data_IF_833293185558
#
_entry.id   IF_833293185558
#
_cell.length_a   1.000
_cell.length_b   1.000
_cell.length_c   1.000
_cell.angle_alpha   90.00
_cell.angle_beta   90.00
_cell.angle_gamma   90.00
#
_symmetry.space_group_name_H-M   'P 1'
#
loop_
_entity.id
_entity.type
_entity.pdbx_description
1 polymer ?
#
# COMPACT_ATOMS: atom_id res chain seq x y z
N UNK A 1 27.70 66.90 -17.59
CA UNK A 1 26.96 65.59 -17.73
C UNK A 1 26.51 65.20 -15.92
N UNK A 2 25.30 64.94 -15.96
CA UNK A 2 24.38 64.76 -14.91
C UNK A 2 24.94 63.86 -14.51
N UNK A 3 24.96 63.25 -12.91
CA UNK A 3 24.65 62.25 -12.07
C UNK A 3 23.36 62.46 -11.45
N UNK A 4 22.78 61.45 -11.46
CA UNK A 4 21.27 61.73 -10.29
C UNK A 4 21.45 60.19 -9.48
N UNK A 5 20.96 61.33 -8.55
CA UNK A 5 21.00 60.54 -7.10
C UNK A 5 19.73 60.73 -6.33
N UNK A 6 18.53 59.86 -6.72
CA UNK A 6 17.19 60.16 -6.29
C UNK A 6 17.16 59.61 -4.79
N UNK A 7 16.79 60.17 -4.01
CA UNK A 7 16.40 59.63 -2.52
C UNK A 7 15.18 59.43 -2.34
N UNK A 8 14.27 58.19 -1.58
CA UNK A 8 13.17 58.19 -1.55
C UNK A 8 12.62 57.80 -0.16
N UNK A 9 11.81 59.02 -0.16
CA UNK A 9 11.44 59.19 1.59
C UNK A 9 10.10 58.03 1.81
N UNK A 10 10.07 57.58 2.76
CA UNK A 10 9.06 56.80 3.56
C UNK A 10 7.70 57.32 3.68
N UNK A 11 6.72 56.96 2.92
CA UNK A 11 5.25 57.45 3.94
C UNK A 11 4.17 56.34 4.60
N UNK A 12 4.26 56.49 5.26
CA UNK A 12 2.99 55.54 6.48
C UNK A 12 1.67 55.81 5.85
N UNK A 13 1.42 54.97 5.16
CA UNK A 13 -0.25 54.31 5.40
C UNK A 13 -0.76 54.41 6.06
N UNK A 14 -1.80 55.06 6.91
CA UNK A 14 -2.48 54.46 8.04
C UNK A 14 -3.96 53.79 7.29
N UNK A 15 -3.75 52.90 8.39
CA UNK A 15 -5.36 51.95 7.96
C UNK A 15 -6.34 52.31 8.00
N UNK A 16 -7.62 51.96 6.80
CA UNK A 16 -8.42 52.86 6.93
C UNK A 16 -9.36 51.77 7.50
N UNK A 17 -10.38 52.26 8.15
CA UNK A 17 -11.61 51.66 8.92
C UNK A 17 -12.38 50.46 8.07
N UNK A 18 -12.17 49.22 8.60
CA UNK A 18 -13.03 47.85 8.04
C UNK A 18 -14.30 47.91 8.98
N UNK A 19 -15.36 48.82 8.79
CA UNK A 19 -16.60 48.00 9.77
C UNK A 19 -16.80 46.86 10.03
N UNK A 20 -16.63 46.17 11.07
CA UNK A 20 -17.03 44.82 12.16
C UNK A 20 -18.21 44.65 11.54
N UNK A 21 -18.57 43.93 11.10
CA UNK A 21 -20.12 42.60 11.09
C UNK A 21 -20.41 42.29 11.86
N UNK A 22 -21.24 42.55 13.21
CA UNK A 22 -21.71 42.34 14.29
C UNK A 22 -22.85 40.85 13.56
N UNK A 23 -22.19 39.60 14.01
CA UNK A 23 -23.22 38.41 13.74
C UNK A 23 -23.74 38.29 14.96
N UNK A 24 -25.50 38.99 14.66
CA UNK A 24 -26.42 38.46 15.97
C UNK A 24 -26.12 36.57 16.65
N UNK A 25 -26.27 36.50 17.90
CA UNK A 25 -26.64 35.30 18.42
C UNK A 25 -28.13 35.06 17.69
N UNK A 26 -28.06 33.84 16.91
CA UNK A 26 -29.36 33.25 17.25
C UNK A 26 -29.61 32.53 18.48
N UNK A 27 -30.53 32.58 19.43
CA UNK A 27 -30.65 31.91 20.21
C UNK A 27 -31.68 30.34 19.98
N UNK A 28 -31.34 29.84 19.53
CA UNK A 28 -32.11 28.37 18.91
C UNK A 28 -32.82 28.11 20.25
N UNK A 29 -34.02 28.14 20.56
CA UNK A 29 -35.31 27.66 21.52
C UNK A 29 -35.44 26.03 21.63
N UNK A 30 -34.93 25.32 22.30
CA UNK A 30 -35.24 23.87 22.38
C UNK A 30 -36.41 23.96 23.18
N UNK A 31 -37.70 23.09 21.83
CA UNK A 31 -38.93 22.72 22.48
C UNK A 31 -38.62 21.72 23.13
N UNK A 32 -38.97 21.59 24.33
CA UNK A 32 -38.92 20.42 25.33
C UNK A 32 -40.79 19.80 25.11
N UNK A 33 -40.98 19.12 24.57
CA UNK A 33 -42.79 18.23 24.27
C UNK A 33 -43.00 17.41 25.42
N UNK A 34 -43.76 17.72 26.66
CA UNK A 34 -43.59 16.67 27.51
C UNK A 34 -44.78 15.53 27.28
N UNK A 35 -44.40 14.11 28.01
CA UNK A 35 -44.55 13.08 28.32
C UNK A 35 -45.76 12.74 28.80
N UNK A 36 -46.66 12.27 28.07
CA UNK A 36 -48.11 11.79 29.27
C UNK A 36 -49.07 10.73 28.44
N UNK A 37 -49.27 9.87 29.22
CA UNK A 37 -49.10 8.11 29.23
C UNK A 37 -50.55 7.41 28.23
N UNK A 38 -50.73 5.88 28.49
CA UNK A 38 -51.06 5.15 27.93
C UNK A 38 -52.49 4.68 27.36
N UNK A 39 -52.92 4.50 26.40
CA UNK A 39 -54.19 3.45 26.42
C UNK A 39 -53.98 2.35 25.26
N UNK A 40 -54.83 1.25 25.92
CA UNK A 40 -54.53 -0.12 25.03
C UNK A 40 -55.59 -0.05 23.67
N UNK A 41 -55.29 -0.59 23.25
CA UNK A 41 -56.22 -1.29 21.86
C UNK A 41 -55.56 -2.29 21.62
N UNK A 42 -56.17 -3.95 21.15
CA UNK A 42 -55.79 -5.07 20.34
C UNK A 42 -56.29 -4.54 19.55
N UNK A 43 -55.90 -5.00 18.12
CA UNK A 43 -56.33 -5.57 16.94
C UNK A 43 -55.11 -6.82 16.47
N UNK A 44 -55.15 -7.92 16.93
CA UNK A 44 -54.67 -9.01 15.83
C UNK A 44 -54.60 -8.66 14.51
N UNK A 45 -54.37 -8.91 13.63
CA UNK A 45 -54.28 -9.05 11.96
C UNK A 45 -53.09 -9.74 11.45
N UNK A 46 -53.74 -11.11 11.25
CA UNK A 46 -53.02 -12.25 10.85
C UNK A 46 -52.36 -12.11 9.39
N UNK A 47 -51.94 -11.96 9.00
CA UNK A 47 -51.43 -12.37 7.58
C UNK A 47 -50.39 -13.35 6.92
N UNK A 48 -51.04 -14.08 6.23
CA UNK A 48 -50.11 -15.10 5.68
C UNK A 48 -49.32 -14.64 4.33
N UNK A 49 -48.53 -15.62 3.67
CA UNK A 49 -47.76 -15.33 3.21
C UNK A 49 -48.24 -16.10 1.54
N UNK A 50 -48.38 -14.72 0.61
CA UNK A 50 -48.66 -15.29 -0.82
C UNK A 50 -47.24 -16.13 -1.42
N UNK A 51 -47.74 -16.98 -1.62
CA UNK A 51 -47.31 -17.36 -2.84
C UNK A 51 -47.57 -17.66 -3.95
N UNK A 52 -46.50 -16.87 -4.99
CA UNK A 52 -46.78 -16.72 -6.25
C UNK A 52 -46.35 -17.42 -7.23
N UNK A 53 -47.40 -18.04 -8.11
CA UNK A 53 -47.35 -19.34 -8.73
C UNK A 53 -46.65 -18.72 -10.61
N UNK A 54 -45.70 -20.23 -11.11
CA UNK A 54 -45.43 -19.56 -12.15
C UNK A 54 -46.53 -20.05 -12.96
N UNK A 55 -46.18 -19.25 -14.41
CA UNK A 55 -47.51 -19.41 -15.38
C UNK A 55 -46.64 -20.70 -16.54
N UNK A 56 -47.24 -22.17 -16.65
CA UNK A 56 -47.36 -22.97 -17.20
C UNK A 56 -47.32 -22.57 -18.53
N UNK A 57 -46.46 -22.76 -19.34
CA UNK A 57 -46.33 -23.09 -21.25
C UNK A 57 -46.57 -24.30 -21.64
N UNK A 58 -47.87 -23.64 -23.02
CA UNK A 58 -47.95 -24.91 -23.43
C UNK A 58 -47.19 -25.89 -24.15
N UNK A 59 -47.00 -26.90 -24.65
CA UNK A 59 -46.15 -28.05 -25.64
C UNK A 59 -45.99 -27.72 -27.00
N UNK A 60 -45.36 -27.12 -27.85
CA UNK A 60 -45.11 -26.53 -29.29
C UNK A 60 -44.60 -27.71 -30.01
N UNK A 61 -45.19 -28.69 -30.41
CA UNK A 61 -44.59 -29.98 -31.61
C UNK A 61 -43.98 -29.28 -32.38
N UNK A 62 -42.80 -29.40 -32.91
CA UNK A 62 -42.14 -29.49 -34.41
C UNK A 62 -41.37 -30.58 -34.23
N UNK A 63 -41.18 -31.44 -35.90
CA UNK A 63 -41.11 -32.23 -35.93
C UNK A 63 -38.85 -32.66 -36.32
N UNK A 64 -38.63 -33.88 -36.09
CA UNK A 64 -37.54 -34.16 -36.25
C UNK A 64 -37.33 -33.87 -37.85
N UNK A 65 -35.76 -33.51 -37.94
CA UNK A 65 -34.92 -34.03 -39.36
C UNK A 65 -33.18 -34.35 -38.93
N UNK A 66 -33.16 -35.06 -38.29
CA UNK A 66 -31.31 -35.19 -37.64
C UNK A 66 -30.37 -35.44 -39.12
N UNK A 67 -29.85 -34.52 -39.35
CA UNK A 67 -28.66 -34.73 -40.63
C UNK A 67 -27.25 -35.16 -39.75
N UNK A 68 -26.55 -35.97 -39.97
CA UNK A 68 -25.16 -36.69 -39.26
C UNK A 68 -24.15 -35.54 -39.46
N UNK A 69 -23.78 -34.70 -38.29
CA UNK A 69 -22.79 -34.22 -38.06
C UNK A 69 -21.64 -34.89 -38.05
N UNK A 70 -20.60 -35.13 -38.73
CA UNK A 70 -19.59 -35.67 -38.66
C UNK A 70 -18.81 -35.40 -36.89
N UNK A 71 -18.02 -36.25 -36.07
CA UNK A 71 -17.28 -35.32 -35.18
C UNK A 71 -16.57 -34.66 -35.45
N UNK A 72 -16.06 -33.42 -35.02
CA UNK A 72 -14.68 -32.67 -35.27
C UNK A 72 -14.60 -32.69 -33.78
N UNK A 73 -12.98 -33.74 -34.41
CA UNK A 73 -12.04 -34.23 -33.47
C UNK A 73 -11.26 -32.71 -32.78
N UNK A 74 -11.98 -32.41 -31.59
CA UNK A 74 -11.26 -30.96 -30.79
C UNK A 74 -9.63 -32.09 -30.60
N UNK A 75 -8.74 -31.40 -31.53
CA UNK A 75 -7.41 -31.79 -31.06
C UNK A 75 -7.25 -30.52 -29.79
N UNK A 76 -7.15 -31.51 -29.01
CA UNK A 76 -6.61 -30.56 -27.16
C UNK A 76 -5.04 -30.79 -27.76
N UNK A 77 -4.65 -29.77 -28.32
CA UNK A 77 -3.33 -28.86 -28.25
C UNK A 77 -3.21 -28.73 -26.64
N UNK A 78 -1.88 -30.21 -26.38
CA UNK A 78 -1.29 -29.85 -25.00
C UNK A 78 -0.17 -28.38 -25.09
N UNK A 79 -1.14 -27.54 -24.58
CA UNK A 79 -0.43 -25.89 -24.34
C UNK A 79 0.82 -26.40 -23.55
N UNK A 80 1.99 -26.58 -23.97
CA UNK A 80 3.38 -26.52 -23.21
C UNK A 80 3.35 -25.45 -22.54
N UNK A 81 3.67 -25.72 -20.74
CA UNK A 81 3.37 -24.50 -19.90
C UNK A 81 4.08 -23.50 -19.79
N UNK A 82 3.72 -22.22 -19.93
CA UNK A 82 4.52 -21.49 -20.04
C UNK A 82 5.47 -20.98 -19.26
N UNK A 83 6.67 -20.81 -18.99
CA UNK A 83 7.74 -21.02 -18.20
C UNK A 83 7.36 -19.12 -18.02
N UNK A 84 6.77 -18.67 -17.07
CA UNK A 84 6.67 -17.61 -16.57
C UNK A 84 8.17 -16.73 -16.02
N UNK A 85 8.69 -17.73 -14.94
CA UNK A 85 10.50 -17.40 -15.25
C UNK A 85 11.25 -16.60 -16.47
N UNK A 86 11.43 -17.41 -16.94
CA UNK A 86 12.10 -17.05 -18.70
C UNK A 86 11.35 -15.79 -19.39
N UNK A 87 9.67 -16.00 -19.11
CA UNK A 87 8.79 -14.85 -20.03
C UNK A 87 9.09 -13.73 -19.00
N UNK A 88 9.53 -13.59 -17.97
CA UNK A 88 9.84 -12.05 -16.80
C UNK A 88 10.97 -11.69 -16.79
N UNK A 89 12.21 -12.64 -17.69
CA UNK A 89 13.29 -12.10 -18.30
C UNK A 89 13.45 -11.48 -19.90
N UNK A 90 12.77 -11.85 -20.29
CA UNK A 90 12.18 -11.60 -21.64
C UNK A 90 11.52 -10.30 -21.77
N UNK A 91 10.77 -10.28 -20.80
CA UNK A 91 9.95 -8.33 -20.69
C UNK A 91 10.51 -7.95 -19.65
N UNK A 92 11.74 -8.09 -19.24
CA UNK A 92 12.87 -7.27 -17.88
C UNK A 92 12.83 -5.78 -18.93
N UNK A 93 13.13 -5.40 -19.79
CA UNK A 93 13.78 -4.84 -21.08
C UNK A 93 12.13 -3.45 -21.54
N UNK A 94 11.03 -4.47 -22.15
CA UNK A 94 9.67 -3.94 -22.62
C UNK A 94 9.47 -3.00 -22.18
N UNK A 95 8.84 -2.30 -23.04
CA UNK A 95 7.70 -1.23 -22.52
C UNK A 95 6.58 -1.68 -21.78
N UNK A 96 6.13 -0.63 -20.87
CA UNK A 96 4.44 -0.97 -20.30
C UNK A 96 3.65 -1.36 -21.40
N UNK A 97 3.68 -1.13 -22.85
CA UNK A 97 2.60 -0.93 -23.32
C UNK A 97 2.89 -2.59 -24.37
N UNK A 98 3.75 -2.79 -24.59
CA UNK A 98 3.95 -4.09 -25.12
C UNK A 98 4.21 -5.40 -24.05
N UNK A 99 4.31 -5.05 -22.46
CA UNK A 99 3.69 -6.29 -21.62
C UNK A 99 2.39 -6.04 -21.42
N UNK A 100 1.73 -5.27 -21.55
CA UNK A 100 0.16 -4.93 -21.62
C UNK A 100 -0.58 -6.05 -22.59
N UNK A 101 -0.18 -5.21 -24.19
CA UNK A 101 0.02 -6.19 -25.28
C UNK A 101 -0.38 -7.62 -24.70
N UNK A 102 1.18 -8.24 -24.62
CA UNK A 102 1.50 -9.47 -24.30
C UNK A 102 0.57 -10.20 -23.20
N UNK A 103 -0.11 -9.47 -21.75
CA UNK A 103 -0.69 -9.98 -20.83
C UNK A 103 -2.05 -10.27 -21.58
N UNK A 104 -2.76 -9.41 -22.54
CA UNK A 104 -3.95 -9.18 -22.49
C UNK A 104 -4.16 -10.24 -24.22
N UNK A 105 -3.10 -10.40 -24.78
CA UNK A 105 -3.15 -11.77 -25.92
C UNK A 105 -3.09 -12.89 -25.06
N UNK A 106 -2.24 -12.93 -24.51
CA UNK A 106 -2.25 -14.58 -23.41
C UNK A 106 -3.33 -14.85 -23.50
N UNK A 107 -4.31 -14.15 -22.70
CA UNK A 107 -5.00 -14.55 -21.63
C UNK A 107 -6.95 -13.83 -22.04
N UNK A 108 -6.66 -13.18 -22.70
CA UNK A 108 -8.01 -12.88 -23.48
C UNK A 108 -8.85 -12.06 -22.37
N UNK A 109 -9.97 -12.81 -22.08
CA UNK A 109 -11.25 -12.55 -20.80
C UNK A 109 -10.86 -13.27 -19.56
N UNK A 110 -9.74 -13.81 -19.23
CA UNK A 110 -9.48 -14.31 -18.59
C UNK A 110 -8.25 -13.47 -17.63
N UNK A 111 -8.35 -12.65 -18.14
CA UNK A 111 -7.29 -11.66 -17.54
C UNK A 111 -8.16 -10.44 -17.20
N UNK A 112 -7.99 -9.33 -15.76
CA UNK A 112 -8.53 -8.36 -15.30
C UNK A 112 -7.44 -7.31 -14.51
N UNK A 113 -7.34 -6.21 -15.06
CA UNK A 113 -6.47 -5.32 -14.43
C UNK A 113 -7.62 -4.53 -13.04
N UNK A 114 -6.63 -5.21 -12.36
CA UNK A 114 -6.73 -4.59 -10.70
C UNK A 114 -6.45 -2.93 -10.84
N UNK A 115 -7.88 -1.88 -10.63
CA UNK A 115 -7.84 -1.06 -10.45
C UNK A 115 -8.37 -0.25 -9.17
N UNK A 116 -7.28 0.92 -8.46
CA UNK A 116 -7.82 1.17 -7.30
C UNK A 116 -7.87 2.40 -6.76
N UNK A 117 -8.02 3.46 -8.39
CA UNK A 117 -8.75 4.43 -8.27
C UNK A 117 -7.58 5.95 -7.59
N UNK A 118 -6.22 5.20 -8.59
CA UNK A 118 -5.08 6.48 -8.13
C UNK A 118 -4.24 6.77 -9.46
N UNK A 119 -3.12 6.26 -9.40
CA UNK A 119 -2.18 6.77 -10.29
C UNK A 119 -2.34 5.07 -11.84
N UNK A 120 -2.79 4.24 -10.74
CA UNK A 120 -3.35 2.96 -11.41
C UNK A 120 -3.68 3.16 -12.79
N UNK A 121 -4.47 3.87 -12.98
CA UNK A 121 -5.29 4.30 -14.07
C UNK A 121 -4.53 4.39 -15.38
N UNK A 122 -3.22 4.66 -15.86
CA UNK A 122 -2.22 4.43 -16.53
C UNK A 122 -2.49 3.02 -16.91
N UNK A 123 -2.71 1.55 -16.56
CA UNK A 123 -2.92 0.60 -16.89
C UNK A 123 -4.54 0.49 -17.59
N UNK A 124 -4.95 1.20 -17.80
CA UNK A 124 -6.08 1.56 -17.96
C UNK A 124 -5.77 1.83 -19.62
N UNK A 125 -5.33 3.44 -19.54
CA UNK A 125 -4.74 4.09 -20.70
C UNK A 125 -3.90 2.58 -21.71
N UNK A 126 -2.95 2.32 -20.93
CA UNK A 126 -2.09 1.35 -21.80
C UNK A 126 -2.86 0.26 -22.02
N UNK A 127 -3.79 -0.23 -21.61
CA UNK A 127 -4.64 -1.61 -21.83
C UNK A 127 -5.78 -1.01 -23.11
N UNK A 128 -6.32 0.41 -23.22
CA UNK A 128 -6.63 1.09 -24.20
C UNK A 128 -6.31 1.10 -25.37
N UNK A 129 -4.57 1.44 -25.42
CA UNK A 129 -3.80 1.60 -26.71
C UNK A 129 -3.59 0.40 -27.64
N UNK A 130 -3.46 -0.75 -26.34
CA UNK A 130 -3.18 -2.04 -27.19
C UNK A 130 -4.30 -2.52 -28.19
N UNK A 131 -5.47 -1.76 -28.29
CA UNK A 131 -6.78 -2.08 -29.20
C UNK A 131 -7.33 -3.31 -29.14
N UNK A 132 -6.80 -3.92 -27.47
CA UNK A 132 -7.82 -5.56 -27.40
C UNK A 132 -8.43 -5.27 -25.99
N UNK A 133 -9.90 -5.82 -25.98
CA UNK A 133 -10.22 -5.96 -25.26
C UNK A 133 -9.85 -6.34 -23.71
N UNK A 134 -10.12 -5.85 -22.84
CA UNK A 134 -9.72 -5.56 -21.54
C UNK A 134 -11.19 -5.90 -20.32
N UNK A 135 -10.36 -6.17 -19.08
CA UNK A 135 -11.54 -6.11 -18.17
C UNK A 135 -10.90 -5.50 -17.03
N UNK A 136 -11.45 -4.57 -15.85
CA UNK A 136 -11.43 -3.87 -15.19
C UNK A 136 -12.27 -4.00 -13.82
N UNK A 137 -11.38 -4.34 -12.52
CA UNK A 137 -12.08 -4.64 -11.57
C UNK A 137 -11.23 -3.54 -10.50
N UNK A 138 -12.66 -3.05 -9.17
CA UNK A 138 -12.35 -2.47 -8.49
C UNK A 138 -12.40 -3.00 -6.73
N UNK A 139 -11.43 -2.95 -5.96
CA UNK A 139 -12.10 -3.41 -4.53
C UNK A 139 -12.97 -2.15 -3.99
N UNK A 140 -14.09 -1.94 -3.90
CA UNK A 140 -14.72 -0.98 -2.76
C UNK A 140 -14.60 -1.39 -1.45
N UNK A 141 -13.52 -1.03 -0.74
CA UNK A 141 -13.48 -0.92 0.86
C UNK A 141 -14.43 -0.67 1.40
N UNK A 142 -15.93 0.02 1.06
CA UNK A 142 -16.59 0.66 1.83
C UNK A 142 -16.12 2.46 2.52
N UNK A 143 -14.78 2.80 2.74
CA UNK A 143 -14.34 3.57 2.84
C UNK A 143 -13.58 4.45 2.01
N UNK A 144 -13.11 4.45 1.11
CA UNK A 144 -12.60 4.24 -0.17
C UNK A 144 -13.03 6.46 -0.08
N UNK A 145 -11.96 7.42 -0.53
CA UNK A 145 -12.18 8.91 -0.54
C UNK A 145 -13.39 9.17 -1.87
N UNK A 146 -14.57 10.20 -1.34
CA UNK A 146 -15.48 10.71 -1.97
C UNK A 146 -15.02 10.51 -3.86
N UNK A 147 -13.63 11.46 -3.92
CA UNK A 147 -13.08 11.65 -5.01
C UNK A 147 -12.47 10.47 -5.84
N UNK A 148 -12.42 9.39 -4.96
CA UNK A 148 -12.07 8.31 -5.91
C UNK A 148 -12.90 7.51 -6.79
N UNK A 149 -14.65 7.88 -5.76
CA UNK A 149 -15.70 7.25 -6.59
C UNK A 149 -15.91 8.31 -7.64
N UNK A 150 -15.68 9.43 -7.70
CA UNK A 150 -16.00 10.33 -8.73
C UNK A 150 -14.80 9.84 -9.95
N UNK A 151 -13.50 9.66 -9.53
CA UNK A 151 -12.72 9.29 -10.75
C UNK A 151 -13.39 7.92 -11.55
N UNK A 152 -13.68 7.02 -10.77
CA UNK A 152 -14.82 5.37 -10.73
C UNK A 152 -15.51 5.97 -11.93
N UNK A 153 -16.62 6.89 -11.21
CA UNK A 153 -17.35 7.18 -12.50
C UNK A 153 -16.77 7.88 -13.74
N UNK A 154 -15.69 8.75 -13.17
CA UNK A 154 -14.97 9.65 -14.86
C UNK A 154 -14.70 8.67 -15.79
N UNK A 155 -13.58 7.53 -15.07
CA UNK A 155 -13.36 6.30 -15.65
C UNK A 155 -14.28 5.62 -16.72
N UNK A 156 -14.85 5.07 -16.16
CA UNK A 156 -16.14 4.21 -16.67
C UNK A 156 -16.92 5.04 -17.88
N UNK A 157 -16.86 6.56 -18.09
CA UNK A 157 -17.98 7.11 -18.80
C UNK A 157 -16.62 7.64 -20.25
N UNK A 158 -15.31 7.80 -19.20
CA UNK A 158 -13.90 8.57 -20.99
C UNK A 158 -13.44 7.57 -21.17
N UNK A 159 -13.23 6.04 -20.65
CA UNK A 159 -13.08 5.16 -21.50
C UNK A 159 -14.34 3.97 -22.39
N UNK A 160 -15.68 4.32 -21.85
CA UNK A 160 -16.86 3.36 -22.18
C UNK A 160 -16.63 2.03 -21.77
N UNK A 161 -16.39 1.62 -20.40
CA UNK A 161 -16.25 0.48 -20.48
C UNK A 161 -16.89 0.55 -18.62
N UNK A 162 -17.07 -0.70 -17.80
CA UNK A 162 -17.83 -1.07 -16.91
C UNK A 162 -16.60 -2.15 -16.12
N UNK A 163 -16.88 -1.17 -14.71
CA UNK A 163 -15.55 -1.90 -13.56
C UNK A 163 -16.17 -2.56 -12.88
N UNK A 164 -15.97 -3.76 -12.79
CA UNK A 164 -16.19 -4.99 -11.62
C UNK A 164 -15.90 -4.62 -10.10
N UNK A 165 -17.12 -3.96 -9.75
CA UNK A 165 -16.71 -3.78 -8.11
C UNK A 165 -16.86 -4.66 -7.05
N UNK A 166 -15.61 -4.76 -6.46
CA UNK A 166 -15.94 -5.81 -5.43
C UNK A 166 -15.60 -5.33 -4.16
N UNK A 167 -17.16 -5.60 -3.36
CA UNK A 167 -17.50 -5.29 -1.55
C UNK A 167 -16.76 -6.65 -0.87
N UNK A 168 -16.52 -6.01 0.20
CA UNK A 168 -16.58 -6.84 1.44
C UNK A 168 -18.23 -7.47 2.24
N UNK A 169 -18.07 -8.80 2.57
CA UNK A 169 -19.53 -9.29 3.69
C UNK A 169 -19.24 -8.51 4.69
N UNK A 170 -20.90 -8.58 4.37
CA UNK A 170 -21.08 -7.67 5.47
C UNK A 170 -21.41 -8.03 7.05
N UNK A 171 -21.49 -9.21 6.99
CA UNK A 171 -21.11 -9.97 8.04
C UNK A 171 -20.00 -9.47 8.98
N UNK A 172 -18.84 -9.97 8.27
CA UNK A 172 -17.42 -9.92 8.63
C UNK A 172 -17.27 -8.53 9.15
N UNK A 173 -17.30 -7.51 8.16
CA UNK A 173 -17.25 -5.91 8.93
C UNK A 173 -18.67 -5.95 10.18
N UNK A 174 -19.89 -6.04 10.17
CA UNK A 174 -20.67 -6.04 11.13
C UNK A 174 -19.73 -6.26 12.19
N UNK A 175 -19.04 -7.53 12.24
CA UNK A 175 -18.85 -7.88 13.56
C UNK A 175 -17.24 -7.25 13.59
N UNK A 176 -16.29 -7.05 12.76
CA UNK A 176 -15.20 -6.26 13.44
C UNK A 176 -15.88 -5.10 13.80
N UNK A 177 -16.45 -3.83 12.63
CA UNK A 177 -17.02 -3.33 14.02
C UNK A 177 -17.71 -2.62 14.62
N UNK A 178 -18.72 -3.73 15.40
CA UNK A 178 -19.20 -4.00 16.77
C UNK A 178 -18.24 -4.51 17.95
N UNK A 179 -17.40 -5.05 17.58
CA UNK A 179 -16.20 -5.48 18.31
C UNK A 179 -15.06 -4.63 18.28
N UNK A 180 -14.72 -3.96 17.63
CA UNK A 180 -13.22 -3.14 17.62
C UNK A 180 -13.79 -1.93 17.09
N UNK A 181 -14.92 -1.20 16.70
CA UNK A 181 -15.01 0.14 16.36
C UNK A 181 -14.86 0.49 15.06
N UNK A 182 -15.01 1.62 14.50
CA UNK A 182 -14.43 2.03 12.79
C UNK A 182 -13.19 2.28 12.60
N UNK A 183 -12.21 2.24 13.79
CA UNK A 183 -10.78 2.90 13.25
C UNK A 183 -9.95 2.05 14.26
N UNK A 184 -10.07 0.85 14.67
CA UNK A 184 -9.22 -0.39 14.96
C UNK A 184 -8.06 -0.43 14.72
N UNK A 185 -7.55 0.10 13.68
CA UNK A 185 -6.46 0.41 12.54
C UNK A 185 -5.60 1.26 13.08
N UNK A 186 -5.85 2.13 13.85
CA UNK A 186 -4.91 3.09 14.44
C UNK A 186 -4.22 2.15 15.83
N UNK A 187 -5.13 1.46 16.37
CA UNK A 187 -4.48 1.23 17.53
C UNK A 187 -4.02 -0.40 17.21
N UNK A 188 -4.66 -1.45 16.26
CA UNK A 188 -4.02 -2.77 16.16
C UNK A 188 -3.40 -2.89 15.33
N UNK A 189 -3.05 -1.75 14.27
CA UNK A 189 -2.33 -1.66 13.16
C UNK A 189 -3.55 -1.84 11.62
N UNK A 190 -3.43 -1.79 10.23
CA UNK A 190 -4.37 -2.06 9.50
C UNK A 190 -4.85 -3.21 9.06
N UNK A 191 -4.10 -4.32 9.28
CA UNK A 191 -4.16 -5.45 8.48
C UNK A 191 -5.06 -6.40 8.79
N UNK A 192 -5.90 -6.09 9.99
CA UNK A 192 -7.08 -7.08 10.10
C UNK A 192 -8.21 -6.22 9.44
N UNK A 193 -8.63 -4.93 9.36
CA UNK A 193 -9.40 -4.49 8.10
C UNK A 193 -9.37 -4.57 6.89
N UNK A 194 -7.75 -4.32 6.46
CA UNK A 194 -7.62 -4.69 5.32
C UNK A 194 -7.82 -6.51 5.08
N UNK A 195 -7.67 -7.26 5.95
CA UNK A 195 -8.01 -8.24 5.45
C UNK A 195 -9.48 -8.39 5.36
N UNK A 196 -10.70 -8.27 6.38
CA UNK A 196 -11.86 -8.29 5.89
C UNK A 196 -12.53 -7.36 4.53
N UNK A 197 -11.94 -6.21 4.74
CA UNK A 197 -12.55 -4.94 3.92
C UNK A 197 -11.53 -4.95 2.01
N UNK A 198 -10.36 -6.03 1.96
CA UNK A 198 -9.64 -5.76 0.91
C UNK A 198 -9.09 -7.60 0.70
N UNK A 199 -8.52 -7.88 1.37
CA UNK A 199 -7.72 -9.36 1.14
C UNK A 199 -9.00 -10.15 0.62
N UNK A 200 -10.09 -10.61 1.23
CA UNK A 200 -10.57 -11.10 1.35
C UNK A 200 -11.85 -11.54 -0.03
N UNK A 201 -12.20 -9.94 -0.47
CA UNK A 201 -12.86 -9.22 -1.51
C UNK A 201 -12.16 -9.56 -2.44
N UNK A 202 -10.73 -9.15 -2.75
CA UNK A 202 -10.00 -9.66 -3.77
C UNK A 202 -9.49 -11.14 -3.96
N UNK A 203 -9.68 -11.83 -3.08
CA UNK A 203 -9.21 -13.42 -2.87
C UNK A 203 -10.61 -14.18 -4.01
N UNK A 204 -11.60 -12.99 -3.87
CA UNK A 204 -13.16 -13.34 -4.24
C UNK A 204 -13.06 -13.38 -6.12
N UNK A 205 -12.54 -11.94 -6.47
CA UNK A 205 -12.48 -11.32 -7.56
C UNK A 205 -11.38 -12.49 -8.30
N UNK A 206 -10.00 -13.27 -7.45
CA UNK A 206 -8.89 -13.79 -8.26
C UNK A 206 -9.62 -14.86 -8.81
N UNK A 207 -10.45 -15.83 -7.95
CA UNK A 207 -10.67 -16.90 -8.19
C UNK A 207 -11.68 -17.19 -9.58
N UNK A 208 -12.19 -15.79 -10.16
CA UNK A 208 -12.49 -16.14 -11.68
C UNK A 208 -11.65 -15.59 -12.84
N UNK A 209 -10.34 -15.85 -12.48
CA UNK A 209 -9.11 -15.22 -13.31
C UNK A 209 -8.37 -16.03 -13.02
N UNK A 210 -7.36 -16.04 -14.71
CA UNK A 210 -5.95 -16.92 -14.75
C UNK A 210 -5.37 -16.22 -14.62
N UNK A 211 -5.14 -14.74 -14.51
CA UNK A 211 -3.86 -13.59 -14.82
C UNK A 211 -5.02 -12.37 -14.19
N UNK A 212 -4.21 -11.51 -13.42
CA UNK A 212 -3.97 -9.99 -13.25
C UNK A 212 -3.36 -8.82 -12.97
N UNK A 213 -3.51 -7.85 -13.69
CA UNK A 213 -2.70 -6.90 -13.85
C UNK A 213 -2.87 -5.93 -12.76
N UNK A 214 -1.35 -5.79 -11.88
CA UNK A 214 -1.44 -4.88 -11.05
C UNK A 214 -0.33 -3.25 -11.73
N UNK A 215 -0.99 -2.37 -10.78
CA UNK A 215 -0.29 -0.60 -10.99
C UNK A 215 2.00 -0.86 -10.06
N UNK A 216 1.57 -2.27 -9.32
CA UNK A 216 2.84 -2.18 -8.56
C UNK A 216 4.26 -1.06 -9.25
N UNK A 217 4.90 -0.16 -8.98
CA UNK A 217 6.03 -0.10 -9.41
C UNK A 217 7.03 -0.21 -7.82
N UNK A 218 7.98 -0.15 -8.78
CA UNK A 218 9.18 -0.58 -7.89
C UNK A 218 9.67 0.23 -6.78
N UNK A 219 9.80 1.84 -6.82
CA UNK A 219 10.25 2.94 -6.48
C UNK A 219 9.02 3.51 -5.05
N UNK A 220 7.62 2.87 -5.98
CA UNK A 220 6.29 3.18 -4.28
C UNK A 220 6.75 2.74 -3.34
N UNK A 221 8.41 1.93 -2.91
CA UNK A 221 8.16 1.77 -1.87
C UNK A 221 9.91 1.11 -1.73
N UNK A 222 10.52 1.99 -0.91
CA UNK A 222 12.28 1.45 -0.92
C UNK A 222 12.43 0.37 -0.05
N UNK A 223 11.78 -0.65 0.00
CA UNK A 223 12.57 -1.86 0.11
C UNK A 223 10.97 -3.08 -0.18
N UNK A 224 9.79 -3.05 0.29
CA UNK A 224 8.89 -3.74 0.34
C UNK A 224 8.40 -4.55 -1.51
N UNK A 225 8.98 -3.63 -2.20
CA UNK A 225 8.87 -3.64 -3.70
C UNK A 225 9.81 -3.62 -5.02
N UNK A 226 11.45 -3.09 -4.34
CA UNK A 226 12.22 -2.74 -5.20
C UNK A 226 12.47 -4.01 -6.20
N UNK A 227 11.90 -5.39 -5.66
CA UNK A 227 12.08 -6.89 -6.50
C UNK A 227 10.82 -7.28 -7.46
N UNK A 228 10.19 -6.18 -7.46
CA UNK A 228 8.59 -7.38 -7.98
C UNK A 228 8.90 -7.32 -9.87
N UNK A 229 8.88 -8.36 -10.00
CA UNK A 229 9.37 -8.72 -11.79
C UNK A 229 7.73 -8.27 -12.65
N UNK A 230 7.88 -8.41 -13.94
CA UNK A 230 7.30 -7.84 -14.44
C UNK A 230 5.83 -8.79 -14.94
N UNK A 231 5.95 -10.11 -15.03
CA UNK A 231 4.84 -10.96 -14.35
C UNK A 231 5.77 -12.04 -13.79
N UNK A 232 5.08 -12.47 -13.29
CA UNK A 232 5.28 -14.00 -12.54
C UNK A 232 3.84 -14.17 -11.82
N UNK A 233 4.37 -15.72 -11.55
CA UNK A 233 3.22 -16.90 -10.96
C UNK A 233 3.17 -15.91 -9.47
N UNK A 234 1.30 -16.04 -8.99
CA UNK A 234 1.44 -15.22 -7.87
C UNK A 234 1.42 -15.59 -6.68
N UNK A 235 2.11 -15.37 -5.59
CA UNK A 235 3.09 -16.15 -4.77
C UNK A 235 1.19 -16.39 -3.34
N UNK A 236 0.63 -15.58 -3.48
CA UNK A 236 -0.41 -15.08 -2.03
C UNK A 236 -1.73 -15.34 -2.72
N UNK A 237 -2.15 -15.51 -4.06
CA UNK A 237 -3.53 -16.24 -4.15
C UNK A 237 -3.79 -16.98 -5.60
N UNK A 238 -4.73 -17.32 -5.59
CA UNK A 238 -5.33 -18.77 -6.55
C UNK A 238 -5.82 -18.40 -7.57
N UNK A 239 -6.01 -18.64 -8.33
CA UNK A 239 -6.97 -17.98 -9.87
C UNK A 239 -8.36 -19.14 -10.00
N UNK A 240 -8.55 -18.90 -11.21
CA UNK A 240 -9.53 -19.95 -11.96
C UNK A 240 -9.31 -21.51 -11.67
N UNK A 241 -8.31 -21.82 -11.70
CA UNK A 241 -7.88 -23.50 -12.07
C UNK A 241 -7.50 -23.82 -10.10
N UNK A 242 -7.37 -22.74 -9.73
CA UNK A 242 -7.18 -23.28 -8.07
C UNK A 242 -6.22 -23.78 -8.05
N UNK A 243 -5.53 -24.09 -6.25
CA UNK A 243 -4.44 -24.03 -5.75
C UNK A 243 -2.68 -23.34 -6.20
N UNK A 244 -2.29 -23.49 -4.98
CA UNK A 244 -0.98 -22.51 -5.46
C UNK A 244 -0.36 -22.62 -7.10
N UNK A 245 0.04 -22.01 -7.49
CA UNK A 245 0.80 -21.53 -8.80
C UNK A 245 -0.90 -21.33 -10.25
N UNK A 246 -1.90 -21.03 -9.50
CA UNK A 246 -2.83 -21.26 -10.44
C UNK A 246 -3.07 -19.50 -11.17
N UNK A 247 -2.36 -18.60 -10.41
CA UNK A 247 -2.72 -17.30 -11.00
C UNK A 247 -1.44 -16.69 -11.19
N UNK A 248 -1.54 -15.88 -12.50
CA UNK A 248 -0.09 -15.07 -13.12
C UNK A 248 -0.74 -13.66 -12.73
N UNK A 249 0.33 -12.74 -12.44
CA UNK A 249 0.31 -11.43 -11.91
C UNK A 249 1.19 -10.87 -12.61
N UNK A 250 0.65 -9.80 -13.19
CA UNK A 250 1.57 -9.20 -14.25
C UNK A 250 1.45 -7.42 -13.97
N UNK A 251 2.69 -6.93 -13.93
CA UNK A 251 3.30 -5.40 -13.37
C UNK A 251 3.79 -4.86 -14.59
N UNK A 252 2.87 -4.20 -15.76
CA UNK A 252 3.47 -3.35 -16.44
C UNK A 252 4.68 -2.33 -16.46
N UNK A 253 3.88 -1.66 -15.27
CA UNK A 253 4.81 -0.26 -14.51
C UNK A 253 5.68 -0.66 -13.58
N UNK A 254 6.11 -2.00 -13.32
CA UNK A 254 6.80 -2.73 -12.46
C UNK A 254 8.61 -1.52 -12.47
N UNK A 255 8.79 -1.56 -13.47
CA UNK A 255 10.32 -0.30 -14.10
C UNK A 255 9.94 0.62 -14.24
N UNK A 256 9.15 1.10 -14.22
CA UNK A 256 8.71 2.96 -14.42
C UNK A 256 8.87 3.40 -13.38
N UNK A 257 9.73 4.64 -13.43
CA UNK A 257 9.38 5.29 -12.12
C UNK A 257 8.05 6.61 -12.16
N UNK A 258 7.72 6.81 -10.85
CA UNK A 258 6.04 7.30 -10.83
C UNK A 258 6.77 9.10 -11.51
N UNK A 259 7.50 9.53 -11.47
CA UNK A 259 8.03 10.92 -12.55
C UNK A 259 7.16 10.18 -14.17
N UNK A 260 7.49 9.09 -14.53
CA UNK A 260 7.38 9.17 -15.74
C UNK A 260 5.95 8.89 -16.17
N UNK A 261 5.19 7.64 -14.86
CA UNK A 261 3.82 7.67 -15.35
C UNK A 261 3.07 8.94 -14.91
N UNK A 262 3.61 9.91 -14.38
CA UNK A 262 2.68 10.92 -14.35
C UNK A 262 3.05 11.89 -15.39
N UNK A 263 4.16 11.99 -16.14
CA UNK A 263 4.24 12.70 -17.22
C UNK A 263 3.30 11.63 -18.57
N UNK A 264 3.14 10.26 -18.69
CA UNK A 264 2.77 9.62 -19.30
C UNK A 264 1.20 10.10 -19.23
N UNK A 265 0.52 10.43 -17.90
CA UNK A 265 -0.92 10.33 -17.44
C UNK A 265 -1.42 11.89 -17.81
N UNK A 266 -0.59 13.03 -17.74
CA UNK A 266 -0.21 14.38 -18.43
C UNK A 266 -0.58 14.22 -19.83
N UNK A 267 0.18 13.83 -20.63
CA UNK A 267 0.33 14.09 -22.15
C UNK A 267 -0.20 13.39 -22.94
N UNK A 268 -1.29 12.25 -22.19
CA UNK A 268 -2.43 11.28 -22.99
C UNK A 268 -3.78 12.34 -22.21
N UNK A 269 -3.91 13.08 -21.84
CA UNK A 269 -4.59 13.83 -20.99
C UNK A 269 -5.72 12.68 -20.31
N UNK A 270 -5.47 11.87 -19.45
CA UNK A 270 -5.58 10.56 -18.61
C UNK A 270 -6.41 11.53 -16.97
N UNK A 271 -7.89 11.27 -16.61
CA UNK A 271 -8.46 11.30 -16.49
C UNK A 271 -7.73 11.22 -14.91
N UNK A 272 -7.38 11.73 -13.80
CA UNK A 272 -6.41 11.43 -12.73
C UNK A 272 -7.66 11.89 -10.94
N UNK A 273 -7.16 11.63 -9.78
CA UNK A 273 -7.71 11.30 -9.27
C UNK A 273 -7.75 12.89 -8.86
N UNK A 274 -8.61 13.58 -7.72
CA UNK A 274 -8.64 14.85 -7.68
C UNK A 274 -7.76 15.39 -6.66
N UNK A 275 -7.34 14.25 -5.85
CA UNK A 275 -6.83 14.35 -4.77
C UNK A 275 -5.60 14.17 -4.84
N UNK A 276 -4.84 14.36 -5.95
CA UNK A 276 -3.27 14.07 -6.50
C UNK A 276 -3.11 15.92 -6.67
N UNK A 277 -3.99 16.96 -6.76
CA UNK A 277 -3.74 18.14 -6.68
C UNK A 277 -3.79 18.88 -5.28
N UNK A 278 -3.93 17.87 -4.15
CA UNK A 278 -4.12 17.85 -2.50
C UNK A 278 -2.44 17.79 -2.07
N UNK A 279 -1.53 16.83 -2.72
CA UNK A 279 -0.74 16.27 -2.30
C UNK A 279 -0.84 15.25 -1.73
N UNK A 280 -1.47 14.46 -2.32
CA UNK A 280 -1.67 12.95 -1.87
C UNK A 280 -0.98 12.16 -3.20
N UNK A 281 0.13 11.71 -3.30
CA UNK A 281 1.12 10.63 -3.72
C UNK A 281 0.42 9.61 -3.81
N UNK A 282 0.68 8.64 -2.82
CA UNK A 282 -0.30 7.59 -2.89
C UNK A 282 -1.40 7.57 -2.32
N UNK A 283 -2.28 6.83 -2.98
CA UNK A 283 -4.57 7.23 -2.56
C UNK A 283 -4.98 5.43 -2.07
N UNK A 284 -5.23 5.64 -1.10
CA UNK A 284 -5.90 4.16 -0.41
C UNK A 284 -7.23 4.91 0.49
N UNK A 285 -7.66 4.02 1.35
CA UNK A 285 -8.78 4.21 2.28
C UNK A 285 -8.40 5.80 2.62
N UNK A 286 -9.90 6.59 3.12
CA UNK A 286 -10.01 7.63 3.13
C UNK A 286 -9.02 7.88 4.62
N UNK A 287 -9.60 7.01 5.75
CA UNK A 287 -8.89 7.00 7.15
C UNK A 287 -7.18 6.57 7.08
N UNK A 288 -6.79 6.42 5.93
CA UNK A 288 -5.55 5.81 5.84
C UNK A 288 -4.57 6.32 5.07
N UNK A 289 -4.86 7.06 4.67
CA UNK A 289 -4.17 8.24 3.29
C UNK A 289 -4.09 9.28 3.86
N UNK A 290 -3.14 10.41 3.88
CA UNK A 290 -2.79 11.30 4.21
C UNK A 290 -1.82 11.81 2.85
N UNK A 291 -1.70 13.40 2.51
CA UNK A 291 -1.06 14.00 1.83
C UNK A 291 0.19 13.90 1.96
N UNK A 292 1.67 14.18 1.61
CA UNK A 292 3.07 13.78 1.91
C UNK A 292 3.29 15.52 1.22
N UNK A 293 4.39 15.72 2.43
CA UNK A 293 5.11 17.00 2.15
C UNK A 293 6.11 17.02 0.70
N UNK A 294 6.59 18.16 0.38
CA UNK A 294 7.54 18.36 -0.78
C UNK A 294 8.75 17.62 -0.16
N UNK A 295 9.57 16.57 -1.06
CA UNK A 295 10.59 15.51 -0.85
C UNK A 295 9.93 14.33 -0.07
N UNK A 296 9.06 14.66 0.99
CA UNK A 296 8.32 13.31 1.51
C UNK A 296 8.25 12.09 0.62
N UNK A 297 8.58 10.91 0.69
CA UNK A 297 8.34 9.49 0.23
C UNK A 297 6.56 9.12 0.14
N UNK A 298 6.42 8.76 -0.98
CA UNK A 298 5.04 9.09 -1.35
C UNK A 298 4.41 7.15 -0.39
N UNK A 299 5.10 6.33 0.43
CA UNK A 299 4.56 5.71 1.43
C UNK A 299 4.43 6.19 2.90
N UNK A 300 4.84 7.34 3.19
CA UNK A 300 4.76 8.15 4.34
C UNK A 300 3.35 8.83 4.19
N UNK A 301 2.44 8.44 3.05
CA UNK A 301 1.05 8.63 3.48
C UNK A 301 0.16 7.83 3.35
N UNK A 302 0.70 6.50 3.56
CA UNK A 302 0.20 5.41 3.79
C UNK A 302 0.33 4.67 5.20
N UNK A 303 -0.68 4.30 5.96
CA UNK A 303 -0.83 4.07 7.34
C UNK A 303 0.45 4.86 8.18
N UNK A 304 0.34 5.75 8.38
CA UNK A 304 1.48 6.78 9.09
C UNK A 304 1.97 6.36 10.10
N UNK A 305 1.17 5.76 10.97
CA UNK A 305 1.09 5.57 12.48
C UNK A 305 2.01 4.54 12.48
N UNK A 306 1.77 3.28 11.79
CA UNK A 306 3.08 2.13 11.49
C UNK A 306 4.11 2.33 11.15
N UNK A 307 4.91 1.73 11.29
CA UNK A 307 6.35 2.04 10.71
C UNK A 307 6.95 1.33 9.10
N UNK A 308 7.78 1.29 8.31
CA UNK A 308 7.91 1.21 7.22
C UNK A 308 7.87 -0.30 6.52
N UNK A 309 8.43 -1.32 7.18
CA UNK A 309 7.94 -2.76 7.10
C UNK A 309 6.72 -3.09 7.18
N UNK A 310 6.15 -3.00 8.26
CA UNK A 310 4.75 -3.18 8.21
C UNK A 310 3.24 -2.33 7.19
N UNK A 311 4.05 -1.28 6.57
CA UNK A 311 3.32 -0.70 5.99
C UNK A 311 2.92 -1.31 4.56
N UNK A 312 2.65 -2.39 3.92
CA UNK A 312 1.89 -3.29 3.28
C UNK A 312 0.91 -3.69 3.56
N UNK A 313 0.07 -3.81 2.42
CA UNK A 313 -1.19 -4.52 2.45
C UNK A 313 -1.45 -6.11 1.85
N UNK A 314 -2.01 -6.43 2.70
CA UNK A 314 -2.48 -7.96 2.25
C UNK A 314 -2.25 -8.55 0.97
N UNK A 315 -2.38 -7.13 -0.14
CA UNK A 315 -2.69 -7.96 -1.55
C UNK A 315 -1.39 -8.01 -1.91
N UNK A 316 -0.02 -7.85 -1.37
CA UNK A 316 1.35 -7.93 -2.10
C UNK A 316 2.07 -8.84 -1.09
N UNK A 317 2.14 -9.02 0.25
CA UNK A 317 2.72 -9.86 1.16
C UNK A 317 3.54 -10.94 0.32
N UNK A 318 3.29 -11.30 -0.22
CA UNK A 318 4.01 -12.77 -0.97
C UNK A 318 5.27 -12.23 -1.62
N UNK A 319 5.22 -10.92 -2.47
CA UNK A 319 6.68 -10.71 -2.86
C UNK A 319 7.53 -9.45 -2.14
N UNK A 320 7.24 -10.19 -0.64
CA UNK A 320 8.06 -9.86 0.70
C UNK A 320 8.67 -10.75 0.81
N UNK A 321 10.31 -10.97 0.85
CA UNK A 321 10.64 -12.35 0.80
C UNK A 321 10.85 -12.86 2.35
N UNK A 322 10.16 -14.24 2.68
CA UNK A 322 10.16 -14.40 4.27
C UNK A 322 10.82 -15.47 4.05
N UNK A 323 12.69 -15.08 3.99
CA UNK A 323 13.39 -16.25 4.61
C UNK A 323 13.64 -16.87 5.60
N UNK A 324 13.00 -17.91 6.06
CA UNK A 324 13.43 -18.00 7.15
C UNK A 324 12.34 -19.95 7.20
N UNK A 325 12.35 -20.76 6.10
CA UNK A 325 11.84 -22.01 6.42
C UNK A 325 13.17 -22.83 5.61
N UNK A 326 13.47 -24.07 7.08
CA UNK A 326 14.60 -24.93 7.10
C UNK A 326 14.53 -25.53 6.11
N UNK A 327 15.72 -25.91 4.95
CA UNK A 327 15.58 -26.72 3.89
C UNK A 327 15.90 -28.57 4.78
N UNK A 328 14.61 -29.54 4.60
CA UNK A 328 15.78 -30.78 5.51
C UNK A 328 16.37 -31.47 4.85
N UNK A 329 17.84 -31.69 5.47
CA UNK A 329 18.44 -32.49 4.52
C UNK A 329 19.60 -32.95 5.80
N UNK A 330 19.41 -33.95 6.61
CA UNK A 330 20.34 -34.77 7.38
C UNK A 330 21.00 -35.00 8.02
N UNK A 331 20.96 -36.03 9.46
CA UNK A 331 21.76 -36.12 10.35
C UNK A 331 23.12 -35.30 10.52
N UNK A 332 23.56 -34.66 11.59
CA UNK A 332 24.60 -34.44 12.84
C UNK A 332 24.46 -33.95 13.72
N UNK A 333 24.50 -34.43 15.06
CA UNK A 333 24.57 -34.02 16.88
C UNK A 333 25.66 -33.03 16.43
N UNK A 334 25.13 -32.08 17.06
CA UNK A 334 26.20 -30.76 17.31
C UNK A 334 25.56 -29.53 17.97
N UNK A 335 25.37 -28.86 19.26
CA UNK A 335 24.68 -27.89 19.28
C UNK A 335 25.42 -26.66 19.19
N UNK A 336 25.17 -25.53 18.32
CA UNK A 336 25.66 -24.55 18.42
C UNK A 336 24.56 -23.77 17.34
N UNK A 337 23.77 -22.48 18.06
CA UNK A 337 23.19 -22.02 16.93
C UNK A 337 23.94 -21.05 16.18
N UNK A 338 23.80 -21.48 14.62
CA UNK A 338 24.12 -20.19 13.41
C UNK A 338 23.39 -19.66 13.65
N UNK A 339 23.85 -18.56 13.96
CA UNK A 339 23.13 -17.12 13.58
C UNK A 339 23.36 -16.03 12.40
N UNK A 340 22.67 -15.81 11.84
CA UNK A 340 22.77 -15.36 10.15
C UNK A 340 23.71 -14.44 10.39
N UNK A 341 24.55 -14.32 9.77
CA UNK A 341 26.05 -13.22 9.05
C UNK A 341 25.33 -11.68 9.57
N UNK A 342 26.13 -10.96 10.31
CA UNK A 342 25.84 -9.55 10.58
C UNK A 342 25.97 -8.75 9.33
N UNK A 343 25.35 -7.65 8.97
CA UNK A 343 24.92 -6.85 7.86
C UNK A 343 25.03 -5.43 7.51
N UNK A 344 26.11 -4.94 8.84
CA UNK A 344 26.46 -3.74 8.88
C UNK A 344 27.96 -3.94 9.39
N UNK A 345 28.79 -3.83 8.24
CA UNK A 345 29.98 -4.19 8.27
C UNK A 345 30.70 -3.62 8.61
N UNK A 346 31.25 -2.30 9.17
CA UNK A 346 32.35 -1.10 9.06
C UNK A 346 33.41 -0.84 10.35
N UNK A 347 34.13 -0.39 10.47
CA UNK A 347 34.72 -0.21 11.60
C UNK A 347 33.89 0.99 12.43
N UNK A 348 33.49 1.76 11.48
CA UNK A 348 32.81 3.39 11.58
C UNK A 348 30.97 3.00 12.50
N UNK A 349 30.74 1.94 12.25
CA UNK A 349 29.66 1.29 13.15
C UNK A 349 29.77 0.92 14.16
N UNK A 350 29.24 1.12 15.83
CA UNK A 350 29.33 0.50 17.12
C UNK A 350 28.18 -0.75 17.51
N UNK A 351 28.98 -1.91 17.45
CA UNK A 351 27.79 -2.83 17.67
C UNK A 351 27.90 -2.86 18.93
N UNK A 352 26.04 -2.62 19.39
CA UNK A 352 25.64 -2.38 20.85
C UNK A 352 25.47 -3.85 21.28
N UNK A 353 25.14 -3.90 22.55
CA UNK A 353 24.48 -5.39 23.56
C UNK A 353 23.08 -4.66 24.41
N UNK A 354 22.52 -5.04 24.47
CA UNK A 354 21.76 -4.81 25.76
C UNK A 354 21.58 -3.99 26.12
N UNK A 355 23.10 -4.49 27.43
CA UNK A 355 23.27 -3.23 28.61
C UNK A 355 24.15 -2.06 27.61
N UNK A 356 24.20 -1.72 26.36
CA UNK A 356 24.62 -0.59 25.42
C UNK A 356 23.48 0.12 25.53
N UNK A 357 22.55 -0.50 24.77
CA UNK A 357 21.35 0.24 24.58
C UNK A 357 20.57 1.28 25.98
N UNK A 358 20.27 -0.19 27.49
CA UNK A 358 19.84 0.31 28.60
C UNK A 358 20.79 1.61 29.21
N UNK A 359 22.39 1.62 28.54
CA UNK A 359 23.24 3.07 29.10
C UNK A 359 22.64 4.08 28.69
N UNK A 360 22.65 3.88 26.98
CA UNK A 360 22.39 5.32 25.96
C UNK A 360 20.85 5.80 27.11
N UNK A 361 19.94 4.82 27.22
CA UNK A 361 18.20 5.34 27.75
C UNK A 361 18.69 5.78 29.00
N UNK A 362 19.50 5.92 30.04
CA UNK A 362 19.82 6.09 31.12
C UNK A 362 20.76 7.49 31.50
N UNK A 363 21.19 7.79 30.67
CA UNK A 363 21.81 8.88 29.88
C UNK A 363 23.79 8.29 30.92
N UNK A 364 23.49 7.09 31.28
CA UNK A 364 25.00 6.73 31.70
C UNK A 364 25.82 7.51 30.61
N UNK A 365 27.16 8.26 31.45
CA UNK A 365 28.57 8.25 31.10
C UNK A 365 28.21 8.38 28.80
N UNK A 366 27.24 9.14 28.93
CA UNK A 366 26.93 9.74 27.14
C UNK A 366 27.01 10.98 27.08
N UNK A 367 28.59 11.56 26.17
CA UNK A 367 29.37 12.42 25.96
C UNK A 367 28.36 13.36 24.43
N UNK A 368 28.63 12.46 23.37
CA UNK A 368 28.35 12.40 22.04
C UNK A 368 26.71 12.13 22.10
N UNK A 369 26.40 12.48 21.41
CA UNK A 369 24.62 11.92 20.71
C UNK A 369 24.84 10.71 19.75
N UNK A 370 23.88 9.50 19.39
CA UNK A 370 24.02 8.03 19.35
C UNK A 370 22.90 8.17 17.97
N UNK A 371 23.44 7.73 16.86
CA UNK A 371 22.20 7.62 15.51
C UNK A 371 22.76 6.07 15.55
N UNK A 372 21.46 4.90 16.31
CA UNK A 372 21.42 3.93 16.17
C UNK A 372 20.59 3.01 15.38
N UNK A 373 20.49 2.14 14.22
CA UNK A 373 19.79 1.59 13.89
C UNK A 373 19.39 0.06 14.33
N UNK A 374 18.26 -0.18 15.01
CA UNK A 374 17.92 -1.43 15.19
C UNK A 374 17.52 -2.43 14.25
N UNK A 375 18.10 -3.32 13.28
CA UNK A 375 17.80 -4.12 13.15
C UNK A 375 18.04 -5.78 13.31
N UNK A 376 17.43 -6.67 12.11
CA UNK A 376 17.53 -8.19 12.26
C UNK A 376 18.03 -8.65 10.68
N UNK A 377 19.26 -9.21 10.97
CA UNK A 377 20.34 -9.75 9.82
C UNK A 377 19.18 -10.51 8.61
N UNK A 378 18.55 -10.97 9.39
CA UNK A 378 17.01 -11.80 8.11
C UNK A 378 15.94 -10.86 7.36
N UNK A 379 16.56 -9.41 7.86
CA UNK A 379 14.90 -8.21 7.34
C UNK A 379 16.08 -7.98 5.62
N UNK A 380 15.32 -8.16 4.72
CA UNK A 380 15.53 -7.12 3.33
C UNK A 380 15.69 -5.80 3.79
N UNK A 381 14.76 -4.99 4.55
CA UNK A 381 14.80 -3.45 4.54
C UNK A 381 16.07 -2.92 4.90
N UNK A 382 16.43 -4.18 6.35
CA UNK A 382 17.53 -3.47 6.94
C UNK A 382 18.86 -4.12 5.67
N UNK A 383 19.04 -4.96 5.05
CA UNK A 383 19.97 -5.36 3.80
C UNK A 383 19.87 -4.19 3.17
N UNK A 384 18.88 -3.95 2.49
CA UNK A 384 18.92 -2.96 1.55
C UNK A 384 19.31 -1.42 2.08
N UNK A 385 19.54 -1.51 3.57
CA UNK A 385 20.38 0.12 3.50
C UNK A 385 21.44 -0.19 4.25
N UNK A 386 22.20 -1.45 4.11
CA UNK A 386 23.47 -1.11 4.56
C UNK A 386 24.39 -0.33 4.04
N UNK A 387 24.50 -0.77 2.53
CA UNK A 387 25.55 0.57 1.92
C UNK A 387 24.98 2.01 2.11
N UNK A 388 24.11 2.41 2.10
CA UNK A 388 23.55 3.71 3.03
C UNK A 388 24.22 4.08 4.31
N UNK A 389 23.84 2.94 5.19
CA UNK A 389 23.93 3.45 6.31
C UNK A 389 25.45 3.04 6.74
N UNK A 390 26.59 2.39 6.03
CA UNK A 390 27.90 2.26 6.09
C UNK A 390 28.22 3.76 5.31
N UNK A 391 28.20 4.45 4.15
CA UNK A 391 28.55 5.29 3.82
C UNK A 391 27.89 6.19 4.57
N UNK A 392 26.95 6.78 5.44
CA UNK A 392 26.54 7.79 6.49
C UNK A 392 27.21 7.51 7.52
N UNK A 393 28.29 6.24 8.31
CA UNK A 393 29.05 6.16 9.58
C UNK A 393 30.50 6.91 9.14
N UNK A 394 30.60 6.34 7.80
CA UNK A 394 31.81 6.89 7.70
C UNK A 394 32.04 8.33 7.09
N UNK A 395 31.12 9.07 6.54
CA UNK A 395 30.61 10.51 6.56
C UNK A 395 30.72 11.32 7.90
N UNK A 396 30.38 10.68 9.02
CA UNK A 396 29.94 10.99 10.11
C UNK A 396 30.92 10.78 11.30
N UNK A 397 32.40 9.71 10.91
CA UNK A 397 33.40 9.53 11.49
C UNK A 397 34.46 11.02 11.74
N UNK A 398 34.66 11.31 13.29
CA UNK A 398 35.24 12.88 13.53
C UNK A 398 34.21 14.03 13.55
N UNK A 399 32.82 13.50 13.22
CA UNK A 399 32.12 14.68 13.99
C UNK A 399 31.32 15.14 15.14
N UNK A 400 31.87 14.11 15.86
CA UNK A 400 30.98 14.37 16.91
C UNK A 400 30.11 13.50 17.53
N UNK A 401 29.57 12.54 16.23
CA UNK A 401 28.24 11.49 16.56
C UNK A 401 28.76 9.83 16.29
N UNK A 402 28.54 9.67 17.36
CA UNK A 402 28.38 7.83 17.13
C UNK A 402 27.66 7.38 15.97
N UNK A 403 27.82 6.84 15.65
CA UNK A 403 26.44 5.47 14.79
C UNK A 403 26.97 4.15 15.20
N UNK A 404 25.97 3.51 15.36
CA UNK A 404 25.66 2.22 16.35
C UNK A 404 24.74 1.49 15.15
N UNK A 405 24.74 0.36 15.82
CA UNK A 405 23.62 -0.68 15.42
C UNK A 405 23.12 -1.74 16.48
N UNK A 406 22.18 -2.09 16.68
CA UNK A 406 22.05 -3.02 17.59
C UNK A 406 20.89 -4.38 17.07
N UNK A 407 20.96 -5.33 17.18
CA UNK A 407 20.22 -6.46 16.79
C UNK A 407 19.08 -6.53 17.72
N UNK A 408 17.94 -6.47 17.24
CA UNK A 408 17.01 -6.32 17.65
C UNK A 408 15.41 -7.38 18.09
N UNK A 409 16.36 -8.68 16.85
CA UNK A 409 15.62 -9.59 16.88
C UNK A 409 15.36 -10.54 17.90
N UNK A 410 15.23 -12.04 17.96
CA UNK A 410 14.95 -13.51 18.88
C UNK A 410 14.46 -12.46 19.82
N UNK A 411 15.62 -13.14 21.15
CA UNK A 411 15.09 -12.61 22.17
C UNK A 411 14.81 -11.19 22.96
N UNK A 412 15.86 -10.35 22.12
CA UNK A 412 16.13 -8.70 21.89
C UNK A 412 14.53 -8.12 21.44
N UNK A 413 14.01 -8.57 20.40
CA UNK A 413 12.59 -7.61 20.32
C UNK A 413 11.67 -7.53 21.43
N UNK A 414 11.01 -8.56 22.62
CA UNK A 414 10.19 -7.88 23.54
C UNK A 414 11.02 -6.65 23.92
N UNK A 415 12.21 -6.58 24.68
CA UNK A 415 12.74 -5.41 25.26
C UNK A 415 12.74 -4.15 24.23
N UNK A 416 13.18 -4.24 22.63
CA UNK A 416 12.97 -3.30 21.62
C UNK A 416 11.85 -2.47 21.35
N UNK A 417 10.95 -4.16 21.36
CA UNK A 417 9.29 -3.29 21.33
C UNK A 417 9.19 -1.98 22.43
N UNK A 418 9.08 -3.04 23.68
CA UNK A 418 8.91 -1.86 25.02
C UNK A 418 9.64 -0.86 25.37
N UNK A 419 10.95 -0.55 25.19
CA UNK A 419 11.82 0.69 25.29
C UNK A 419 12.35 1.43 24.02
N UNK A 420 12.39 0.79 23.09
CA UNK A 420 12.34 1.62 21.64
C UNK A 420 12.06 1.58 20.82
N UNK A 421 10.84 1.95 20.88
CA UNK A 421 9.69 2.08 19.87
C UNK A 421 9.81 1.14 18.51
N UNK A 422 10.40 0.02 18.63
CA UNK A 422 10.64 -0.95 17.68
C UNK A 422 8.86 -1.57 17.24
N UNK A 423 8.65 -1.19 16.25
CA UNK A 423 7.46 -1.88 15.45
C UNK A 423 7.72 -2.50 14.37
N UNK A 424 8.59 -2.52 13.60
CA UNK A 424 9.44 -2.79 12.49
C UNK A 424 10.80 -2.73 12.24
N UNK A 425 11.50 -3.48 11.02
CA UNK A 425 12.64 -3.12 10.69
C UNK A 425 13.20 -2.32 9.41
N UNK A 426 14.12 -1.69 9.31
CA UNK A 426 15.35 -1.09 10.87
C UNK A 426 13.91 0.22 10.80
N UNK A 427 14.40 -0.14 12.58
CA UNK A 427 13.85 1.16 13.05
C UNK A 427 15.28 2.28 13.38
N UNK A 428 15.39 3.33 13.16
CA UNK A 428 16.36 4.00 13.34
C UNK A 428 16.13 5.61 14.73
N UNK A 429 16.85 5.31 15.41
CA UNK A 429 17.20 6.23 16.68
C UNK A 429 18.13 6.93 16.66
N UNK A 430 18.04 8.33 17.19
CA UNK A 430 18.80 9.03 17.29
C UNK A 430 18.71 9.34 19.36
N UNK A 431 20.27 9.38 19.69
CA UNK A 431 19.92 9.21 20.95
C UNK A 431 20.45 10.70 21.38
N UNK A 432 19.97 11.59 21.59
CA UNK A 432 20.76 12.94 21.70
C UNK A 432 21.57 12.93 23.38
N UNK A 433 23.01 13.92 23.09
CA UNK A 433 24.18 13.58 24.19
C UNK A 433 23.24 14.52 25.45
N UNK A 434 21.83 15.00 25.90
CA UNK A 434 21.41 15.54 26.79
C UNK A 434 20.44 14.94 27.61
N UNK A 435 19.45 14.33 26.96
CA UNK A 435 17.79 13.61 27.13
C UNK A 435 17.97 12.28 26.78
N UNK A 436 17.42 11.65 27.70
CA UNK A 436 17.09 9.75 27.37
C UNK A 436 16.04 10.00 26.78
N UNK A 437 15.28 10.11 25.94
CA UNK A 437 14.83 10.15 25.26
C UNK A 437 15.29 9.79 23.82
N UNK A 438 15.15 8.80 23.42
CA UNK A 438 15.51 8.77 21.70
C UNK A 438 14.79 9.16 20.97
N UNK A 439 14.78 9.83 19.66
CA UNK A 439 14.17 10.73 18.65
C UNK A 439 14.01 9.75 17.42
N UNK A 440 12.85 9.00 16.93
CA UNK A 440 12.83 8.31 16.19
C UNK A 440 12.58 9.45 14.74
N UNK A 441 13.28 8.29 13.79
CA UNK A 441 13.81 9.06 12.61
C UNK A 441 12.71 8.72 12.05
N UNK A 442 11.79 9.95 11.58
CA UNK A 442 10.21 9.58 11.28
C UNK A 442 10.11 9.46 9.42
N UNK A 443 11.09 9.60 8.75
CA UNK A 443 11.08 9.60 7.11
C UNK A 443 11.30 8.12 6.85
N UNK A 444 10.88 7.48 5.83
CA UNK A 444 11.10 6.14 4.72
C UNK A 444 12.23 6.24 3.78
N UNK A 445 12.58 7.42 3.67
CA UNK A 445 13.68 7.30 2.75
C UNK A 445 14.88 6.78 3.95
N UNK A 446 15.92 6.12 3.41
CA UNK A 446 17.11 5.49 3.64
C UNK A 446 18.45 5.43 2.98
N UNK A 447 18.31 6.63 2.15
CA UNK A 447 19.66 7.49 1.32
C UNK A 447 20.64 8.34 2.24
N UNK A 448 21.57 8.22 2.33
CA UNK A 448 22.87 8.76 3.00
C UNK A 448 22.45 10.53 3.24
N UNK A 449 21.41 10.59 2.35
CA UNK A 449 21.52 12.47 2.30
C UNK A 449 20.37 12.78 3.24
N UNK A 450 19.22 11.78 3.12
CA UNK A 450 18.06 11.67 3.63
C UNK A 450 18.87 11.88 5.38
N UNK A 451 19.04 10.65 5.89
CA UNK A 451 19.52 10.59 7.29
C UNK A 451 21.03 11.54 7.56
N UNK A 452 21.49 12.12 7.02
CA UNK A 452 22.25 13.08 7.20
C UNK A 452 21.68 14.60 7.62
N UNK A 453 20.64 14.63 6.67
CA UNK A 453 20.04 15.67 6.79
C UNK A 453 19.17 15.96 8.42
N UNK A 454 18.41 14.32 8.69
CA UNK A 454 18.13 14.06 10.02
C UNK A 454 19.20 14.43 11.41
N UNK A 455 20.21 13.90 10.87
CA UNK A 455 21.18 14.33 11.92
C UNK A 455 21.90 15.35 12.04
N UNK A 456 21.66 16.41 11.43
CA UNK A 456 22.46 17.48 11.07
C UNK A 456 21.29 18.58 11.54
N UNK A 457 19.70 18.00 11.29
CA UNK A 457 18.89 19.01 12.22
C UNK A 457 18.52 19.03 13.55
N UNK A 458 19.47 17.57 14.17
CA UNK A 458 19.20 17.60 15.23
C UNK A 458 21.03 18.03 16.93
N UNK A 459 21.12 18.64 15.59
CA UNK A 459 22.56 19.00 16.70
C UNK A 459 22.58 19.70 17.35
#
# INVERSE_FOLDING_TARGET
MASATASISSHSIAPRDLKAVRIGAVRQQVAVVPSAPAAKSQRARALRPLRAAEPARKPVSASAAAAPVAPVEEEVSDAAAVDYEALAQELVGASPLEIMDRALDLFGSEIAIAFSGAEDVALIEYAKLTGRPFRVFSLDTGRLNPETYQLFDKVEKHYGIHIEYTFPEADEVQDLVRSKGLFSFYEDGHQECCRVRKVRPLRKALKGLKAWITGQRKDQSPGTRASIPVVQVDPSFEGLDGGAGSLIKWNPVANVEGKDVWTFLRTMDVPVNALHAQGYVSIGCEPCTRPVLPGQHEREGRWWWEDAAAKECGLHKGNIEKDGAPKVGVNGNGSAEASAPDIFQSQAIVNLTRPGIENLLRLENRTEPWLTVLYAPWCPFCQAMEAPYVELAEKLSGSGIKVAKFRADGEQKPFAQAELQLQSFPTILLFPSRTARPIKYPSEKRDVDSLLAFVNSLR
#
